data_IF_040155452356
#
_entry.id   IF_040155452356
#
_cell.length_a   1.000
_cell.length_b   1.000
_cell.length_c   1.000
_cell.angle_alpha   90.00
_cell.angle_beta   90.00
_cell.angle_gamma   90.00
#
_symmetry.space_group_name_H-M   'P 1'
#
loop_
_entity.id
_entity.type
_entity.pdbx_description
1 polymer ?
#
# COMPACT_ATOMS: atom_id res chain seq x y z
N UNK A 1 -13.25 18.08 -11.74
CA UNK A 1 -12.95 18.89 -10.55
C UNK A 1 -11.84 17.91 -9.92
N UNK A 2 -10.73 17.36 -10.68
CA UNK A 2 -9.78 17.07 -10.53
C UNK A 2 -8.60 17.81 -9.60
N UNK A 3 -8.77 17.80 -7.98
CA UNK A 3 -8.20 18.34 -7.26
C UNK A 3 -6.62 18.07 -7.28
N UNK A 4 -5.78 18.67 -8.50
CA UNK A 4 -4.66 18.66 -8.67
C UNK A 4 -3.06 17.96 -7.79
N UNK A 5 -2.39 17.84 -8.44
CA UNK A 5 -0.81 17.28 -8.07
C UNK A 5 -0.34 18.98 -7.78
N UNK A 6 0.24 19.19 -6.88
CA UNK A 6 1.33 20.07 -6.66
C UNK A 6 2.52 20.02 -7.52
N UNK A 7 2.59 20.32 -8.56
CA UNK A 7 4.16 21.28 -8.90
C UNK A 7 5.12 22.55 -8.81
N UNK A 8 5.84 21.71 -8.04
CA UNK A 8 7.06 22.68 -8.22
C UNK A 8 8.04 22.96 -9.36
N UNK A 9 8.65 23.95 -9.61
CA UNK A 9 9.35 24.28 -10.87
C UNK A 9 10.85 23.91 -11.86
N UNK A 10 11.04 22.45 -10.32
CA UNK A 10 11.94 21.92 -11.14
C UNK A 10 11.93 20.62 -11.32
N UNK A 11 10.49 19.65 -11.32
CA UNK A 11 10.13 18.71 -11.80
C UNK A 11 8.95 18.45 -12.28
N UNK A 12 8.73 19.16 -13.29
CA UNK A 12 7.21 18.76 -13.70
C UNK A 12 6.95 17.86 -14.69
N UNK A 13 7.35 16.54 -14.17
CA UNK A 13 6.53 15.44 -15.06
C UNK A 13 5.36 14.85 -14.44
N UNK A 14 4.74 14.64 -14.61
CA UNK A 14 2.98 13.97 -14.65
C UNK A 14 3.10 12.69 -15.01
N UNK A 15 3.26 11.97 -14.27
CA UNK A 15 2.63 10.23 -14.65
C UNK A 15 1.60 9.92 -13.96
N UNK A 16 0.72 8.86 -14.92
CA UNK A 16 -0.51 8.39 -14.96
C UNK A 16 0.19 6.45 -14.81
N UNK A 17 -0.09 5.52 -14.52
CA UNK A 17 -0.78 4.41 -14.73
C UNK A 17 -1.62 3.30 -15.04
N UNK A 18 -1.58 3.50 -16.10
CA UNK A 18 -2.65 2.26 -16.27
C UNK A 18 -2.31 0.82 -16.09
N UNK A 19 -2.55 0.37 -14.98
CA UNK A 19 -1.93 -1.15 -14.48
C UNK A 19 -2.74 -2.29 -15.43
N UNK A 20 -3.87 -1.86 -15.51
CA UNK A 20 -4.58 -3.11 -16.88
C UNK A 20 -4.47 -3.06 -18.06
N UNK A 21 -3.54 -2.31 -18.89
CA UNK A 21 -3.09 -1.31 -20.13
C UNK A 21 -2.29 -1.54 -20.24
N UNK A 22 -0.94 -2.00 -19.07
CA UNK A 22 0.30 -2.13 -19.22
C UNK A 22 0.71 -0.89 -19.32
N UNK A 23 0.02 0.49 -19.42
CA UNK A 23 0.29 1.99 -19.94
C UNK A 23 0.66 2.83 -18.84
N UNK A 24 1.86 3.37 -18.87
CA UNK A 24 2.28 5.16 -18.60
C UNK A 24 1.92 5.88 -19.93
N UNK A 25 1.25 7.25 -18.95
CA UNK A 25 0.77 8.33 -19.55
C UNK A 25 1.90 9.36 -18.67
N UNK A 26 2.60 9.94 -19.84
CA UNK A 26 3.50 11.35 -18.89
C UNK A 26 3.47 12.78 -19.80
N UNK A 27 3.39 13.92 -18.89
CA UNK A 27 2.88 14.98 -19.25
C UNK A 27 3.95 15.91 -19.16
N UNK A 28 4.55 16.82 -19.75
CA UNK A 28 5.85 17.84 -19.56
C UNK A 28 5.28 18.75 -20.17
N UNK A 29 5.95 19.89 -19.38
CA UNK A 29 5.64 21.30 -20.17
C UNK A 29 6.62 21.79 -21.27
N UNK A 30 6.48 22.39 -22.35
CA UNK A 30 7.54 22.64 -23.34
C UNK A 30 8.20 23.67 -23.00
N UNK A 31 9.96 22.81 -23.06
CA UNK A 31 10.82 23.93 -22.45
C UNK A 31 11.25 25.51 -23.16
N UNK A 32 9.66 25.94 -24.26
CA UNK A 32 9.33 27.17 -24.56
C UNK A 32 8.49 27.46 -23.77
N UNK A 33 7.85 26.96 -22.71
CA UNK A 33 6.84 27.10 -21.37
C UNK A 33 5.94 27.95 -21.95
N UNK A 34 5.13 28.36 -22.84
CA UNK A 34 4.05 29.30 -23.74
C UNK A 34 2.71 28.11 -22.88
N UNK A 35 2.81 27.14 -21.98
CA UNK A 35 1.50 26.82 -21.44
C UNK A 35 1.08 25.71 -22.47
N UNK A 36 1.89 25.42 -23.46
CA UNK A 36 1.50 23.92 -24.22
C UNK A 36 2.39 22.95 -23.45
N UNK A 37 1.60 21.58 -23.49
CA UNK A 37 2.22 20.21 -22.85
C UNK A 37 2.19 19.49 -23.68
N UNK A 38 3.40 18.64 -23.85
CA UNK A 38 3.43 16.84 -24.77
C UNK A 38 2.78 16.11 -23.72
N UNK A 39 1.90 15.44 -24.12
CA UNK A 39 1.92 14.07 -23.89
C UNK A 39 2.21 13.31 -24.48
N UNK A 40 2.91 12.20 -23.41
CA UNK A 40 3.41 11.14 -24.43
C UNK A 40 2.60 9.71 -23.43
N UNK A 41 2.82 8.64 -24.60
CA UNK A 41 2.69 7.24 -23.60
C UNK A 41 3.18 6.78 -23.81
N UNK A 42 3.82 5.92 -23.05
CA UNK A 42 4.96 4.62 -23.22
C UNK A 42 4.07 3.21 -22.88
N UNK A 43 4.39 2.17 -23.80
CA UNK A 43 3.77 0.64 -23.85
C UNK A 43 4.94 0.11 -22.33
N UNK A 44 4.63 -0.33 -21.44
CA UNK A 44 5.30 -0.92 -20.69
C UNK A 44 5.19 -2.67 -20.75
N UNK A 45 5.92 -3.26 -21.62
CA UNK A 45 5.84 -4.45 -21.86
C UNK A 45 6.48 -5.04 -21.16
N UNK A 46 5.71 -5.78 -20.29
CA UNK A 46 7.02 -6.65 -19.25
C UNK A 46 6.68 -5.92 -17.54
N UNK A 47 5.98 -4.56 -17.58
CA UNK A 47 5.46 -4.42 -16.12
C UNK A 47 4.22 -5.93 -15.56
N UNK A 48 5.01 -6.55 -15.09
CA UNK A 48 4.50 -7.61 -14.05
C UNK A 48 5.01 -7.64 -13.15
N UNK A 49 4.35 -7.05 -12.42
CA UNK A 49 4.46 -7.17 -10.64
C UNK A 49 3.33 -8.30 -10.10
N UNK A 50 4.56 -8.58 -9.58
CA UNK A 50 3.77 -9.60 -8.20
C UNK A 50 3.77 -9.22 -7.46
N UNK A 51 2.40 -9.25 -6.57
CA UNK A 51 2.32 -8.79 -5.34
C UNK A 51 1.15 -9.06 -4.63
N UNK A 52 1.20 -9.53 -3.42
CA UNK A 52 0.25 -9.48 -2.36
C UNK A 52 -0.30 -8.85 -1.99
N UNK A 53 -1.75 -8.03 -2.08
CA UNK A 53 -2.34 -7.18 -1.24
C UNK A 53 -3.10 -7.58 -0.12
N UNK A 54 -2.43 -7.61 1.18
CA UNK A 54 -2.92 -8.37 1.95
C UNK A 54 -3.89 -7.09 2.94
N UNK A 55 -5.40 -7.33 2.65
CA UNK A 55 -6.16 -6.25 3.54
C UNK A 55 -6.85 -7.56 4.89
N UNK A 56 -6.18 -6.17 5.59
CA UNK A 56 -6.85 -6.33 6.78
C UNK A 56 -7.80 -5.62 7.59
N UNK A 57 -9.15 -6.42 8.07
CA UNK A 57 -10.44 -5.94 8.89
C UNK A 57 -9.69 -5.90 9.91
N UNK A 58 -10.03 -5.09 10.81
CA UNK A 58 -9.66 -4.87 12.55
C UNK A 58 -11.47 -5.35 13.06
N UNK A 59 -11.79 -6.32 13.52
CA UNK A 59 -13.07 -6.49 14.25
C UNK A 59 -13.11 -6.07 15.21
N UNK A 60 -14.51 -5.13 16.16
CA UNK A 60 -14.47 -4.37 17.13
C UNK A 60 -13.46 -2.76 17.00
N UNK A 61 -13.57 -2.52 16.43
CA UNK A 61 -12.75 -1.31 16.02
C UNK A 61 -13.64 -0.08 16.24
N UNK A 62 -13.33 0.29 17.30
CA UNK A 62 -14.52 1.61 17.98
C UNK A 62 -13.71 2.98 17.75
N UNK A 63 -12.43 2.82 16.72
CA UNK A 63 -11.80 4.60 16.72
C UNK A 63 -10.85 4.20 17.55
N UNK A 64 -10.71 3.47 18.34
CA UNK A 64 -9.35 3.38 19.21
C UNK A 64 -7.98 3.97 18.62
N UNK A 65 -7.16 4.13 19.36
CA UNK A 65 -5.65 4.27 18.68
C UNK A 65 -5.12 2.77 18.63
N UNK A 66 -4.84 2.54 17.11
CA UNK A 66 -3.93 1.25 16.99
C UNK A 66 -2.62 1.40 16.03
N UNK A 67 -1.76 0.74 16.48
CA UNK A 67 -0.10 0.85 16.51
C UNK A 67 0.09 -0.53 15.74
N UNK A 68 0.44 -0.37 13.90
CA UNK A 68 0.43 -1.24 13.33
C UNK A 68 1.50 -1.66 13.04
N UNK A 69 2.82 -2.56 12.80
CA UNK A 69 4.39 -2.78 12.67
C UNK A 69 4.41 -4.20 12.33
N UNK A 70 5.24 -3.93 10.64
CA UNK A 70 5.71 -5.42 10.35
C UNK A 70 7.22 -5.78 10.55
N UNK A 71 7.93 -6.64 11.55
CA UNK A 71 8.66 -6.96 11.39
C UNK A 71 9.30 -7.96 10.98
N UNK A 72 10.97 -8.43 10.49
CA UNK A 72 11.45 -9.65 10.35
C UNK A 72 11.02 -10.38 10.87
N UNK A 73 10.89 -12.19 10.49
CA UNK A 73 10.55 -12.97 11.46
C UNK A 73 11.28 -12.89 13.40
N UNK A 74 12.64 -12.24 13.44
CA UNK A 74 13.44 -12.35 14.46
C UNK A 74 13.54 -11.19 15.20
N UNK A 75 12.33 -10.64 14.99
CA UNK A 75 11.96 -9.01 15.91
C UNK A 75 13.34 -7.91 15.41
N UNK A 76 14.46 -8.14 14.72
CA UNK A 76 15.21 -7.61 14.65
C UNK A 76 15.59 -6.41 14.00
N UNK A 77 14.12 -6.08 12.91
CA UNK A 77 14.26 -4.88 12.11
C UNK A 77 12.49 -4.65 11.81
N UNK A 78 12.26 -3.36 11.97
CA UNK A 78 10.81 -3.00 11.31
C UNK A 78 10.91 -2.81 10.00
N UNK A 79 10.04 -3.88 8.85
CA UNK A 79 10.05 -3.44 7.41
C UNK A 79 9.39 -2.62 7.18
N UNK A 80 8.26 -2.49 7.86
CA UNK A 80 6.61 -1.35 7.30
C UNK A 80 6.40 -0.61 9.10
N UNK A 81 5.90 -0.10 8.74
CA UNK A 81 4.74 0.84 10.00
C UNK A 81 3.20 1.22 8.83
N UNK A 82 2.21 0.84 9.57
CA UNK A 82 1.25 0.89 8.73
C UNK A 82 -0.03 1.51 9.44
N UNK A 83 -0.83 2.07 8.70
CA UNK A 83 -1.84 3.19 9.64
C UNK A 83 -2.74 2.63 9.45
N UNK A 84 -4.30 2.82 10.25
CA UNK A 84 -5.55 2.19 10.37
C UNK A 84 -6.14 3.48 9.69
N UNK A 85 -6.99 3.07 8.83
CA UNK A 85 -8.16 3.84 8.79
C UNK A 85 -9.48 4.14 9.38
N UNK A 86 -10.25 5.15 9.02
CA UNK A 86 -11.29 5.12 9.74
C UNK A 86 -12.12 4.00 9.95
N UNK A 87 -11.99 3.06 9.39
CA UNK A 87 -12.96 1.54 8.86
C UNK A 87 -12.37 0.43 9.51
N UNK A 88 -11.10 0.86 10.01
CA UNK A 88 -10.49 -0.17 11.06
C UNK A 88 -9.83 -1.29 9.78
N UNK A 89 -9.60 -0.49 8.91
CA UNK A 89 -8.75 -1.10 7.35
C UNK A 89 -7.18 -0.90 7.72
N UNK A 90 -6.76 -2.23 7.33
CA UNK A 90 -4.79 -1.94 7.31
C UNK A 90 -5.06 -2.55 5.71
N UNK A 91 -3.70 -1.76 4.88
CA UNK A 91 -3.56 -2.23 3.56
C UNK A 91 -2.19 -2.77 3.96
N UNK A 92 -1.42 -3.76 3.14
CA UNK A 92 0.06 -4.34 3.46
C UNK A 92 0.25 -4.92 1.74
N UNK A 93 1.12 -4.13 1.61
CA UNK A 93 1.77 -4.69 -0.34
C UNK A 93 2.98 -5.74 -0.05
N UNK A 94 3.11 -6.83 -0.54
CA UNK A 94 3.93 -8.17 -0.07
C UNK A 94 4.56 -7.94 -2.03
N UNK A 95 5.76 -7.54 -1.97
CA UNK A 95 6.50 -8.35 -2.56
C UNK A 95 7.27 -9.99 -3.09
N UNK A 96 7.69 -10.43 -4.11
CA UNK A 96 8.32 -12.14 -3.72
C UNK A 96 9.41 -12.01 -2.80
N UNK A 97 9.44 -12.64 -2.20
CA UNK A 97 10.43 -13.38 -1.04
C UNK A 97 9.98 -12.40 0.24
N UNK A 98 9.29 -11.41 0.29
CA UNK A 98 9.17 -10.71 1.25
C UNK A 98 7.77 -11.58 2.41
N UNK A 99 8.43 -11.67 3.81
CA UNK A 99 7.97 -12.10 4.64
C UNK A 99 8.02 -11.28 6.49
N UNK A 100 7.38 -11.25 7.13
CA UNK A 100 7.04 -10.78 8.32
C UNK A 100 5.97 -11.21 9.52
N UNK A 101 6.54 -10.92 10.39
CA UNK A 101 5.85 -10.90 11.52
C UNK A 101 4.55 -9.27 11.91
N UNK A 102 3.60 -9.73 11.58
CA UNK A 102 2.77 -7.88 11.46
C UNK A 102 2.21 -8.21 13.14
N UNK A 103 2.70 -7.13 13.65
CA UNK A 103 2.43 -6.80 15.16
C UNK A 103 1.35 -5.79 15.38
N UNK A 104 0.37 -5.84 15.99
CA UNK A 104 -0.83 -5.08 16.01
C UNK A 104 -1.02 -5.06 17.48
N UNK A 105 -1.31 -3.45 17.77
CA UNK A 105 -1.42 -3.39 19.18
C UNK A 105 -1.94 -2.00 19.48
N UNK A 106 -2.91 -2.13 20.34
CA UNK A 106 -4.67 -1.79 20.09
C UNK A 106 -4.45 -0.60 22.07
N UNK A 107 -4.54 0.28 21.91
CA UNK A 107 -4.66 0.69 23.25
C UNK A 107 -5.52 0.39 24.19
N UNK A 108 -6.22 -0.99 24.21
CA UNK A 108 -7.26 -1.39 25.05
C UNK A 108 -7.20 -2.69 24.87
N UNK A 109 -6.24 -3.27 23.60
CA UNK A 109 -5.86 -4.93 23.59
C UNK A 109 -4.62 -5.43 23.93
N UNK A 110 -4.01 -6.10 24.06
CA UNK A 110 -2.71 -7.09 24.23
C UNK A 110 -2.06 -6.63 22.13
N UNK A 111 -1.17 -7.37 22.38
CA UNK A 111 -0.52 -7.31 21.18
C UNK A 111 -0.52 -8.88 20.36
N UNK A 112 -0.83 -8.36 19.24
CA UNK A 112 -1.93 -9.37 18.16
C UNK A 112 -0.78 -9.43 17.02
N UNK A 113 -0.14 -10.32 17.38
CA UNK A 113 0.70 -10.92 16.20
C UNK A 113 0.01 -11.88 14.80
N UNK A 114 0.20 -11.42 13.84
CA UNK A 114 0.00 -12.64 12.44
C UNK A 114 1.62 -12.76 11.33
N UNK A 115 1.92 -14.14 11.41
CA UNK A 115 2.90 -14.24 10.22
C UNK A 115 2.08 -13.99 8.89
N UNK A 116 3.17 -13.22 8.28
CA UNK A 116 2.86 -13.20 6.87
C UNK A 116 3.75 -13.36 6.17
N UNK A 117 3.63 -13.87 4.37
CA UNK A 117 4.38 -14.49 3.99
C UNK A 117 3.62 -13.81 2.44
N UNK A 118 4.33 -13.59 1.83
CA UNK A 118 4.40 -13.46 0.11
C UNK A 118 3.81 -15.22 -0.11
N UNK A 119 2.67 -14.89 -1.23
CA UNK A 119 2.09 -16.34 -2.06
C UNK A 119 2.32 -16.17 -3.17
N UNK A 120 3.17 -17.21 -3.94
CA UNK A 120 3.48 -17.18 -4.98
C UNK A 120 2.53 -17.07 -6.40
N UNK A 121 2.20 -15.82 -7.38
CA UNK A 121 1.33 -15.88 -8.26
C UNK A 121 1.60 -14.98 -9.49
N UNK A 122 1.27 -14.95 -10.29
CA UNK A 122 1.41 -13.97 -11.38
C UNK A 122 -0.02 -12.74 -11.00
N UNK A 123 0.96 -11.60 -11.42
CA UNK A 123 0.03 -10.33 -11.07
C UNK A 123 -0.52 -10.34 -9.86
N UNK A 124 -1.25 -9.77 -9.49
CA UNK A 124 -1.37 -8.84 -8.31
C UNK A 124 -2.93 -10.01 -7.61
N UNK A 125 -2.58 -10.41 -6.91
CA UNK A 125 -3.66 -11.12 -5.89
C UNK A 125 -3.75 -10.66 -4.18
N UNK A 126 -5.38 -10.60 -4.22
CA UNK A 126 -5.68 -9.66 -3.13
C UNK A 126 -6.24 -10.97 -1.93
N UNK A 127 -5.66 -11.06 -0.95
CA UNK A 127 -6.29 -11.98 0.52
C UNK A 127 -6.44 -10.89 1.60
N UNK A 128 -7.97 -11.26 1.90
CA UNK A 128 -8.52 -10.87 3.63
C UNK A 128 -8.08 -11.36 4.49
N UNK A 129 -7.93 -10.70 5.41
CA UNK A 129 -7.95 -11.15 6.78
C UNK A 129 -8.55 -10.45 7.95
N UNK A 130 -9.82 -11.02 8.78
CA UNK A 130 -10.15 -10.01 9.73
C UNK A 130 -9.23 -10.71 11.43
N UNK A 131 -9.21 -9.54 11.88
CA UNK A 131 -8.54 -10.10 13.48
C UNK A 131 -9.27 -9.14 14.07
N UNK A 132 -9.93 -10.05 15.01
CA UNK A 132 -10.29 -9.40 16.45
C UNK A 132 -9.66 -8.77 17.39
N UNK A 133 -9.55 -7.59 17.82
CA UNK A 133 -9.21 -6.70 18.70
C UNK A 133 -9.52 -7.16 20.31
N UNK A 134 -10.63 -7.61 20.23
CA UNK A 134 -10.89 -7.92 21.96
C UNK A 134 -11.42 -9.47 21.94
N UNK A 135 -10.50 -10.59 21.90
CA UNK A 135 -10.83 -11.56 21.93
C UNK A 135 -11.49 -12.52 22.94
N UNK A 136 -11.42 -11.73 23.97
CA UNK A 136 -12.21 -12.10 25.46
C UNK A 136 -13.25 -11.21 26.15
N UNK A 137 -13.64 -11.13 25.19
CA UNK A 137 -15.49 -10.17 25.17
C UNK A 137 -16.30 -10.79 24.70
N UNK A 138 -16.73 -12.29 25.70
CA UNK A 138 -17.61 -13.13 25.87
C UNK A 138 -18.30 -12.73 27.19
#
# INVERSE_FOLDING_TARGET
>A
NLARPLCTTDDDMHISISWSGGLAYFSRPKADNLGDIDLFKANLPGFNVSANIVRIQLESYEGQEVEAAMFLPDFSETTGIYNVNENGEIIIVMFPGEMGILEIIGSETGAIERELEYQPHEGIWETSIEIDLNPDAE
#
